data_IF_840792820920
#
_entry.id   IF_840792820920
#
_cell.length_a   1.000
_cell.length_b   1.000
_cell.length_c   1.000
_cell.angle_alpha   90.00
_cell.angle_beta   90.00
_cell.angle_gamma   90.00
#
_symmetry.space_group_name_H-M   'P 1'
#
loop_
_entity.id
_entity.type
_entity.pdbx_description
1 polymer ?
#
# COMPACT_ATOMS: atom_id res chain seq x y z
N UNK A 1 8.58 21.24 -10.40
CA UNK A 1 8.38 20.23 -10.10
C UNK A 1 8.97 19.04 -9.10
N UNK A 2 10.41 19.28 -9.55
CA UNK A 2 11.11 18.13 -9.14
C UNK A 2 11.67 18.32 -7.02
N UNK A 3 11.67 20.35 -6.96
CA UNK A 3 11.51 20.80 -5.60
C UNK A 3 10.25 20.20 -4.71
N UNK A 4 9.02 19.60 -5.21
CA UNK A 4 7.87 19.36 -5.01
C UNK A 4 7.63 18.37 -4.24
N UNK A 5 8.49 16.83 -5.17
CA UNK A 5 8.53 15.64 -4.28
C UNK A 5 9.74 15.54 -3.56
N UNK A 6 10.47 16.38 -3.70
CA UNK A 6 11.62 16.12 -2.56
C UNK A 6 10.82 16.82 -1.43
N UNK A 7 10.14 17.66 -0.89
CA UNK A 7 9.53 17.72 0.10
C UNK A 7 9.00 16.50 1.51
N UNK A 8 7.84 15.74 0.26
CA UNK A 8 7.51 14.72 1.00
C UNK A 8 8.32 13.48 1.61
N UNK A 9 9.50 13.23 0.18
CA UNK A 9 10.36 12.13 0.36
C UNK A 9 11.62 12.32 1.43
N UNK A 10 11.73 13.37 1.76
CA UNK A 10 12.43 14.23 2.95
C UNK A 10 12.14 14.32 4.18
N UNK A 11 10.83 14.32 4.24
CA UNK A 11 10.07 14.62 5.25
C UNK A 11 9.76 13.37 6.25
N UNK A 12 9.45 12.53 5.56
CA UNK A 12 9.28 10.35 5.67
C UNK A 12 10.83 10.31 5.85
N UNK A 13 12.03 10.85 5.65
CA UNK A 13 12.87 10.05 6.11
C UNK A 13 13.39 10.67 6.81
N UNK A 14 13.37 11.91 6.98
CA UNK A 14 13.87 12.74 8.65
C UNK A 14 12.69 12.11 9.76
N UNK A 15 11.70 11.99 9.72
CA UNK A 15 11.07 11.52 10.58
C UNK A 15 11.81 9.77 10.84
N UNK A 16 11.74 9.00 9.95
CA UNK A 16 12.53 7.49 10.07
C UNK A 16 13.43 7.68 10.93
N UNK A 17 14.50 8.50 10.10
CA UNK A 17 15.91 8.45 11.46
C UNK A 17 15.68 9.13 12.91
N UNK A 18 14.77 10.45 12.79
CA UNK A 18 14.59 10.64 14.22
C UNK A 18 13.70 9.34 15.31
N UNK A 19 13.46 8.57 14.75
CA UNK A 19 12.88 7.29 15.04
C UNK A 19 13.58 6.31 15.20
N UNK A 20 14.70 6.52 14.71
CA UNK A 20 15.82 5.46 14.25
C UNK A 20 15.28 3.98 13.77
N UNK A 21 14.46 4.26 12.45
CA UNK A 21 13.72 3.05 11.88
C UNK A 21 14.79 2.46 10.94
N UNK A 22 14.74 1.44 10.78
CA UNK A 22 15.35 0.13 9.99
C UNK A 22 14.90 0.69 8.51
N UNK A 23 14.32 1.29 7.83
CA UNK A 23 13.75 1.69 7.00
C UNK A 23 14.58 3.26 6.11
N UNK A 24 15.23 2.60 5.73
CA UNK A 24 16.25 3.73 4.64
C UNK A 24 15.49 4.24 3.24
N UNK A 25 15.18 3.44 2.69
CA UNK A 25 14.08 3.80 1.30
C UNK A 25 12.93 4.19 1.36
N UNK A 26 12.11 5.17 0.69
CA UNK A 26 11.22 5.29 0.07
C UNK A 26 10.96 5.16 -1.47
N UNK A 27 10.04 4.16 -1.98
CA UNK A 27 9.51 4.57 -3.36
C UNK A 27 8.22 5.43 -3.18
N UNK A 28 7.69 6.16 -4.85
CA UNK A 28 6.11 6.71 -4.82
C UNK A 28 6.28 6.38 -6.48
N UNK A 29 5.20 5.57 -6.50
CA UNK A 29 4.87 5.14 -7.80
C UNK A 29 3.46 5.41 -7.89
N UNK A 30 2.93 5.37 -9.35
CA UNK A 30 1.66 5.52 -9.58
C UNK A 30 1.07 4.47 -10.24
N UNK A 31 0.77 3.14 -9.88
CA UNK A 31 0.27 2.09 -10.65
C UNK A 31 -1.03 2.69 -10.44
N UNK A 32 -1.42 2.11 -12.16
CA UNK A 32 -3.61 2.38 -12.80
C UNK A 32 -4.12 1.77 -11.58
N UNK A 33 -3.96 0.28 -11.51
CA UNK A 33 -5.08 -0.75 -11.15
C UNK A 33 -5.26 -0.48 -9.55
N UNK A 34 -4.50 0.18 -8.84
CA UNK A 34 -4.39 0.69 -7.20
C UNK A 34 -4.98 1.84 -7.40
N UNK A 35 -4.74 2.88 -8.39
CA UNK A 35 -5.27 4.40 -8.34
C UNK A 35 -6.88 3.97 -8.95
N UNK A 36 -7.26 3.29 -9.74
CA UNK A 36 -8.48 2.97 -10.67
C UNK A 36 -9.11 2.64 -8.69
N UNK A 37 -9.07 1.68 -8.17
CA UNK A 37 -9.50 1.07 -7.06
C UNK A 37 -9.85 2.58 -5.85
N UNK A 38 -9.21 3.61 -6.18
CA UNK A 38 -9.48 4.86 -5.21
C UNK A 38 -10.68 5.67 -6.14
N UNK A 39 -11.02 5.04 -6.82
CA UNK A 39 -12.68 6.14 -7.63
C UNK A 39 -13.75 5.00 -6.89
N UNK A 40 -13.46 4.18 -6.22
CA UNK A 40 -14.70 3.33 -5.68
C UNK A 40 -14.67 3.39 -4.18
N UNK A 41 -15.62 4.47 -3.37
CA UNK A 41 -15.58 4.31 -2.18
C UNK A 41 -15.48 3.70 -1.64
N UNK A 42 -16.29 2.35 -1.41
CA UNK A 42 -15.52 1.22 -0.79
C UNK A 42 -14.37 0.45 -0.18
N UNK A 43 -13.19 0.92 -1.27
CA UNK A 43 -12.16 0.69 -1.58
C UNK A 43 -11.23 2.10 -0.92
N UNK A 44 -11.70 2.74 -0.21
CA UNK A 44 -11.60 3.65 0.09
C UNK A 44 -11.40 3.36 2.22
N UNK A 45 -12.21 2.58 2.69
CA UNK A 45 -11.92 1.55 3.90
C UNK A 45 -10.95 0.71 3.79
N UNK A 46 -10.12 1.13 4.73
CA UNK A 46 -8.96 0.55 4.47
C UNK A 46 -8.85 -1.25 5.04
N UNK A 47 -9.59 -1.48 5.81
CA UNK A 47 -9.61 -3.12 6.14
C UNK A 47 -10.18 -3.92 4.77
N UNK A 48 -11.14 -3.11 4.18
CA UNK A 48 -11.92 -3.81 2.98
C UNK A 48 -11.15 -3.77 1.90
N UNK A 49 -10.23 -3.18 1.60
CA UNK A 49 -9.30 -2.84 0.80
C UNK A 49 -8.06 -3.24 1.08
N UNK A 50 -7.44 -3.70 2.05
CA UNK A 50 -6.33 -4.60 2.82
C UNK A 50 -6.85 -5.99 3.02
N UNK A 51 -8.56 -6.19 3.00
CA UNK A 51 -8.50 -7.92 3.10
C UNK A 51 -8.89 -8.31 1.68
N UNK A 52 -9.63 -7.22 0.68
CA UNK A 52 -9.35 -7.87 -0.77
C UNK A 52 -8.32 -8.05 -1.48
N UNK A 53 -7.32 -7.37 -1.63
CA UNK A 53 -5.75 -6.99 -1.61
C UNK A 53 -4.91 -8.57 -1.50
N UNK A 54 -5.28 -9.00 -0.18
CA UNK A 54 -4.43 -9.92 0.63
C UNK A 54 -5.02 -11.31 0.34
N UNK A 55 -6.50 -11.38 -0.73
CA UNK A 55 -7.31 -12.76 -0.86
C UNK A 55 -6.83 -12.69 -2.37
N UNK A 56 -6.14 -12.35 -3.22
CA UNK A 56 -6.33 -12.15 -4.37
C UNK A 56 -5.24 -13.07 -4.85
N UNK A 57 -3.79 -13.13 -4.24
CA UNK A 57 -2.52 -14.05 -4.13
C UNK A 57 -2.14 -14.08 -3.00
N UNK A 58 -1.30 -14.92 -2.48
CA UNK A 58 -0.56 -15.25 -1.29
C UNK A 58 0.63 -13.97 -0.78
N UNK A 59 1.07 -13.93 -2.41
CA UNK A 59 2.42 -13.11 -2.21
C UNK A 59 1.74 -11.89 -1.31
N UNK A 60 0.82 -11.12 -1.45
CA UNK A 60 0.35 -9.88 -1.34
C UNK A 60 0.41 -10.15 0.18
N UNK A 61 0.00 -10.64 0.78
CA UNK A 61 -0.15 -10.78 2.44
C UNK A 61 1.30 -11.06 2.68
N UNK A 62 2.11 -12.04 2.03
CA UNK A 62 3.68 -12.32 2.86
C UNK A 62 4.44 -10.70 2.62
N UNK A 63 4.27 -9.99 1.19
CA UNK A 63 5.00 -8.86 1.16
C UNK A 63 4.36 -7.63 2.31
N UNK A 64 3.09 -7.43 1.93
CA UNK A 64 2.10 -6.47 3.07
C UNK A 64 1.51 -7.19 3.61
N UNK A 65 2.39 -7.59 5.10
CA UNK A 65 1.44 -8.05 5.82
C UNK A 65 1.02 -7.07 7.05
N UNK A 66 0.96 -5.86 6.81
CA UNK A 66 0.55 -4.91 7.69
C UNK A 66 -0.83 -4.30 6.68
N UNK A 67 -0.85 -4.21 5.66
CA UNK A 67 -1.98 -4.24 5.22
C UNK A 67 -1.31 -2.72 4.17
N UNK A 68 -2.51 -2.14 3.79
CA UNK A 68 -2.42 -1.23 3.19
C UNK A 68 -3.07 0.25 3.51
N UNK A 69 -2.12 1.24 3.88
CA UNK A 69 -2.81 2.48 4.64
C UNK A 69 -3.53 3.38 3.22
N UNK A 70 -4.58 3.64 3.51
CA UNK A 70 -5.37 5.40 2.76
C UNK A 70 -5.08 6.05 3.48
N UNK A 71 -4.89 7.07 2.43
CA UNK A 71 -5.31 8.90 2.80
C UNK A 71 -5.83 9.15 1.90
N UNK A 72 -7.21 10.09 2.39
CA UNK A 72 -8.34 10.90 1.46
C UNK A 72 -7.67 12.00 0.76
N UNK A 73 -8.07 12.05 -0.64
CA UNK A 73 -7.53 13.17 -1.49
C UNK A 73 -6.83 14.32 -0.84
N UNK A 74 -5.79 14.77 -0.58
CA UNK A 74 -4.97 16.02 -0.38
C UNK A 74 -4.30 16.16 -1.57
N UNK A 75 -4.14 17.73 -1.49
CA UNK A 75 -2.94 18.41 -2.78
C UNK A 75 -1.91 17.43 -2.86
N UNK A 76 -1.48 17.41 -3.98
CA UNK A 76 -0.12 16.82 -4.12
C UNK A 76 0.74 17.67 -3.74
N UNK A 77 2.14 17.81 -3.13
CA UNK A 77 2.94 18.02 -2.43
C UNK A 77 3.14 19.26 -1.18
N UNK A 78 1.88 19.37 -1.32
CA UNK A 78 1.24 20.22 0.38
C UNK A 78 2.15 19.41 1.57
N UNK A 79 2.21 20.07 2.60
CA UNK A 79 2.39 19.94 3.93
C UNK A 79 1.55 18.85 4.66
N UNK A 80 0.57 19.20 4.14
CA UNK A 80 -0.93 17.93 4.77
C UNK A 80 -0.79 16.94 4.19
N UNK A 81 -0.36 16.62 2.85
CA UNK A 81 -0.09 15.00 2.64
C UNK A 81 1.28 14.40 3.26
N UNK A 82 2.24 15.39 3.38
CA UNK A 82 3.51 14.90 4.14
C UNK A 82 3.04 14.50 5.51
N UNK A 83 2.31 14.74 6.10
CA UNK A 83 2.43 14.54 7.46
C UNK A 83 1.30 13.62 8.11
N UNK A 84 -0.09 13.75 6.80
CA UNK A 84 -0.68 12.83 6.82
C UNK A 84 -0.32 11.37 5.94
N UNK A 85 0.89 10.98 5.49
CA UNK A 85 1.74 9.82 5.21
C UNK A 85 2.91 9.62 6.15
N UNK A 86 3.43 10.22 6.68
CA UNK A 86 4.10 10.07 7.94
C UNK A 86 3.33 9.57 9.03
N UNK A 87 2.17 10.38 9.30
CA UNK A 87 0.69 9.47 10.52
C UNK A 87 0.79 8.34 9.60
N UNK A 88 0.46 8.05 8.79
CA UNK A 88 -0.08 6.69 8.51
C UNK A 88 1.13 5.51 8.56
N UNK A 89 2.49 6.33 8.02
CA UNK A 89 3.22 5.08 7.98
C UNK A 89 3.91 4.50 9.42
N UNK A 90 3.19 5.04 10.84
CA UNK A 90 3.48 4.50 11.92
C UNK A 90 2.16 2.83 11.84
N UNK A 91 1.27 2.88 11.25
CA UNK A 91 0.96 1.62 11.13
C UNK A 91 0.62 0.69 10.20
N UNK A 92 1.62 1.18 9.21
CA UNK A 92 1.36 0.33 7.45
C UNK A 92 3.19 1.04 6.70
N UNK A 93 3.52 -0.19 6.04
CA UNK A 93 4.65 0.15 4.99
C UNK A 93 4.37 0.61 3.98
N UNK A 94 3.24 0.46 3.47
CA UNK A 94 2.34 1.20 2.37
C UNK A 94 1.63 2.02 2.45
N UNK A 95 1.23 3.23 1.73
CA UNK A 95 0.16 3.98 1.91
C UNK A 95 -0.16 4.49 0.04
N UNK A 96 -1.22 4.18 0.02
CA UNK A 96 -2.20 4.85 -0.97
C UNK A 96 -2.86 6.29 -0.87
N UNK A 97 -2.44 7.02 -1.42
CA UNK A 97 -3.34 8.34 -1.54
C UNK A 97 -4.39 8.26 -3.01
N UNK A 98 -5.65 8.58 -2.43
CA UNK A 98 -6.60 8.89 -2.89
C UNK A 98 -6.22 9.00 -4.19
N UNK A 99 -6.70 8.96 -5.47
CA UNK A 99 -6.93 9.42 -6.89
C UNK A 99 -5.32 9.63 -7.75
N UNK A 100 -4.12 9.32 -6.83
CA UNK A 100 -3.02 9.75 -7.36
C UNK A 100 -1.75 9.14 -6.78
N UNK A 101 -1.88 7.81 -5.83
CA UNK A 101 -0.53 7.13 -6.09
C UNK A 101 0.00 6.30 -5.20
N UNK A 102 0.47 5.55 -4.57
CA UNK A 102 1.18 4.54 -3.91
C UNK A 102 2.82 5.83 -3.26
N UNK A 103 2.78 5.66 -1.84
CA UNK A 103 4.22 5.27 -1.41
C UNK A 103 4.57 4.57 -0.62
N UNK A 104 5.49 3.92 -0.67
CA UNK A 104 6.11 2.59 0.38
C UNK A 104 7.26 3.13 0.89
N UNK A 105 7.82 2.57 1.78
CA UNK A 105 9.36 2.51 2.88
C UNK A 105 9.48 1.17 3.31
N UNK A 106 10.66 0.48 3.29
CA UNK A 106 11.19 -0.06 3.55
C UNK A 106 12.51 -0.13 3.99
N UNK A 107 13.72 -1.20 4.14
CA UNK A 107 15.08 -1.43 4.25
C UNK A 107 16.01 -0.52 2.80
N UNK A 108 15.43 -1.15 1.76
CA UNK A 108 15.90 -0.80 0.54
C UNK A 108 15.28 -0.29 -0.48
N UNK A 109 15.28 0.14 -1.88
CA UNK A 109 13.97 0.05 -2.81
C UNK A 109 13.51 -0.52 -3.30
N UNK A 110 14.29 -2.10 -3.88
CA UNK A 110 13.85 -2.88 -4.17
C UNK A 110 12.20 -3.74 -3.51
N UNK A 111 12.80 -3.67 -1.96
CA UNK A 111 11.77 -4.00 -1.28
C UNK A 111 10.83 -3.35 -1.05
N UNK A 112 10.58 -2.29 -0.90
CA UNK A 112 9.26 -0.94 -1.09
C UNK A 112 9.01 -1.10 -2.34
N UNK A 113 9.53 -1.25 -3.45
CA UNK A 113 8.92 -1.52 -4.62
C UNK A 113 7.90 -2.96 -4.98
N UNK A 114 8.60 -4.23 -4.53
CA UNK A 114 8.12 -5.34 -4.36
C UNK A 114 6.47 -5.31 -3.60
N UNK A 115 6.24 -4.49 -2.50
CA UNK A 115 4.89 -4.27 -1.93
C UNK A 115 4.06 -3.40 -3.06
N UNK A 116 4.67 -2.66 -3.27
CA UNK A 116 3.49 -2.02 -4.19
C UNK A 116 3.13 -2.90 -5.32
N UNK A 117 4.19 -3.51 -5.96
CA UNK A 117 4.19 -4.07 -7.33
C UNK A 117 3.28 -5.96 -7.28
N UNK A 118 3.26 -5.87 -5.71
CA UNK A 118 2.74 -7.33 -5.33
C UNK A 118 0.73 -6.57 -4.98
N UNK A 119 1.24 -5.94 -4.47
CA UNK A 119 -0.49 -4.68 -4.61
C UNK A 119 -0.92 -4.61 -5.61
N UNK A 120 -0.44 -4.37 -6.70
CA UNK A 120 -1.25 -3.49 -8.01
C UNK A 120 -1.30 -4.71 -8.62
N UNK A 121 -0.65 -5.85 -8.29
CA UNK A 121 -1.34 -7.76 -8.80
C UNK A 121 -2.06 -7.84 -9.06
N UNK A 122 -2.80 -7.91 -7.05
CA UNK A 122 -3.88 -8.25 -7.28
C UNK A 122 -4.50 -7.36 -7.22
N UNK A 123 -4.63 -6.08 -7.34
CA UNK A 123 -5.89 -5.01 -7.84
C UNK A 123 -5.75 -5.40 -9.02
N UNK A 124 -5.39 -5.74 -10.33
CA UNK A 124 -5.17 -6.34 -11.66
C UNK A 124 -5.94 -7.47 -11.77
N UNK A 125 -5.61 -8.47 -10.96
CA UNK A 125 -6.59 -9.58 -10.66
C UNK A 125 -7.96 -9.60 -10.63
N UNK A 126 -8.07 -8.77 -9.55
CA UNK A 126 -9.54 -8.27 -9.41
C UNK A 126 -10.31 -7.83 -10.29
N UNK A 127 -9.77 -6.52 -11.16
CA UNK A 127 -10.00 -6.06 -12.44
C UNK A 127 -10.28 -6.67 -13.55
N UNK A 128 -9.20 -7.70 -13.90
CA UNK A 128 -9.56 -8.54 -14.65
C UNK A 128 -10.66 -9.77 -14.30
N UNK A 129 -10.92 -9.76 -13.01
CA UNK A 129 -11.93 -11.10 -12.56
C UNK A 129 -13.04 -10.43 -12.95
N UNK A 130 -13.42 -9.22 -12.19
CA UNK A 130 -14.60 -8.48 -12.35
C UNK A 130 -15.06 -8.25 -13.97
N UNK A 131 -14.15 -7.89 -15.35
CA UNK A 131 -14.34 -7.48 -16.24
C UNK A 131 -14.93 -9.21 -16.92
N UNK A 132 -14.54 -10.30 -16.35
CA UNK A 132 -15.02 -11.49 -17.00
C UNK A 132 -16.27 -11.48 -16.51
N UNK A 133 -16.96 -11.10 -15.96
CA UNK A 133 -18.49 -11.02 -15.30
C UNK A 133 -18.40 -11.71 -13.83
N UNK A 134 -17.33 -12.11 -13.40
CA UNK A 134 -17.90 -12.64 -12.32
C UNK A 134 -17.11 -12.40 -11.03
N UNK A 135 -17.91 -12.19 -9.53
CA UNK A 135 -16.57 -11.73 -8.82
C UNK A 135 -15.98 -12.89 -7.81
N UNK A 136 -14.53 -12.20 -8.19
CA UNK A 136 -13.88 -13.28 -7.55
C UNK A 136 -13.55 -13.92 -6.01
N UNK A 137 -13.78 -14.83 -5.71
CA UNK A 137 -14.01 -15.78 -4.60
C UNK A 137 -12.83 -15.34 -3.62
N UNK A 138 -11.29 -15.39 -3.71
CA UNK A 138 -10.25 -14.61 -3.16
C UNK A 138 -9.97 -15.96 -1.96
N UNK A 139 -8.90 -15.86 -1.75
CA UNK A 139 -8.49 -17.32 -0.62
C UNK A 139 -9.69 -16.71 0.67
N UNK A 140 -9.75 -17.81 1.26
CA UNK A 140 -10.15 -17.94 2.35
C UNK A 140 -9.82 -17.05 3.76
N UNK A 141 -10.58 -16.90 5.03
CA UNK A 141 -9.74 -16.49 5.90
C UNK A 141 -8.66 -17.82 6.72
N UNK A 142 -9.14 -18.88 6.61
CA UNK A 142 -8.40 -20.15 6.95
C UNK A 142 -7.65 -20.37 6.05
N UNK A 143 -7.67 -20.39 4.76
CA UNK A 143 -5.69 -19.94 3.83
C UNK A 143 -5.23 -18.81 4.50
N UNK A 144 -5.99 -17.64 4.56
CA UNK A 144 -5.35 -16.65 4.91
C UNK A 144 -3.99 -16.89 6.24
N UNK A 145 -5.18 -17.30 7.17
CA UNK A 145 -4.33 -17.56 8.58
C UNK A 145 -3.06 -18.61 8.57
N UNK A 146 -3.36 -19.78 7.81
CA UNK A 146 -2.69 -20.69 7.42
C UNK A 146 -1.05 -19.79 6.82
N UNK A 147 -1.11 -19.05 5.68
CA UNK A 147 -0.09 -18.59 5.52
C UNK A 147 0.32 -17.67 6.33
N UNK A 148 -0.20 -17.02 7.50
CA UNK A 148 0.29 -16.18 8.35
C UNK A 148 1.23 -17.16 9.35
N UNK A 149 0.94 -18.04 9.91
CA UNK A 149 1.90 -19.40 10.41
C UNK A 149 2.74 -20.10 10.10
N UNK A 150 2.51 -20.01 8.72
CA UNK A 150 3.29 -21.03 7.52
C UNK A 150 4.56 -19.82 7.14
N UNK A 151 4.33 -18.42 7.15
CA UNK A 151 5.20 -17.28 7.00
C UNK A 151 5.60 -16.51 7.96
N UNK A 152 5.35 -17.06 9.40
CA UNK A 152 5.22 -16.02 10.60
C UNK A 152 5.36 -14.88 10.66
N UNK A 153 4.08 -14.69 9.59
CA UNK A 153 3.78 -12.89 9.63
C UNK A 153 3.43 -12.49 10.77
N UNK A 154 3.17 -10.65 10.69
CA UNK A 154 2.33 -10.27 11.91
C UNK A 154 1.01 -10.57 12.17
N UNK A 155 0.38 -10.80 12.82
CA UNK A 155 -0.82 -10.63 13.21
C UNK A 155 -1.61 -10.03 13.33
#
# INVERSE_FOLDING_TARGET
LGDVYKRQHLSVHNDLLSKNSPYKASVHTHPIELIAMTHCPKFLEKDVATNLLWSMIPETKAFCPRGLGIIPYKLPSSVELAEATIKELQDYDVVMWEKHGVFAVDCDAMQAFDQIDVLNKSALIYIAAKNMGFEPDGMSQEQMKEMTVAFNLPK
#
